data_IF_716809955132
#
_entry.id   IF_716809955132
#
_cell.length_a   1.000
_cell.length_b   1.000
_cell.length_c   1.000
_cell.angle_alpha   90.00
_cell.angle_beta   90.00
_cell.angle_gamma   90.00
#
_symmetry.space_group_name_H-M   'P 1'
#
loop_
_entity.id
_entity.type
_entity.pdbx_description
1 polymer ?
#
# COMPACT_ATOMS: atom_id res chain seq x y z
N UNK A 1 -6.51 1.16 -11.72
CA UNK A 1 -5.41 -0.04 -11.62
C UNK A 1 -4.39 0.33 -11.24
N UNK A 2 -3.30 -0.25 -10.52
CA UNK A 2 -2.13 0.24 -10.33
C UNK A 2 -1.01 -0.94 -10.16
N UNK A 3 -0.42 -0.74 -11.27
CA UNK A 3 0.72 -1.79 -11.29
C UNK A 3 2.38 -1.72 -11.45
N UNK A 4 2.66 -1.41 -10.05
CA UNK A 4 4.34 -1.97 -9.89
C UNK A 4 5.01 -2.99 -10.71
N UNK A 5 5.82 -2.12 -11.23
CA UNK A 5 6.74 -3.21 -12.54
C UNK A 5 8.45 -3.28 -12.20
N UNK A 6 9.41 -4.07 -12.37
CA UNK A 6 10.40 -4.40 -11.94
C UNK A 6 10.83 -5.07 -13.27
N UNK A 7 11.05 -6.20 -13.01
CA UNK A 7 11.52 -7.27 -13.99
C UNK A 7 10.87 -8.23 -14.69
N UNK A 8 9.72 -7.83 -14.51
CA UNK A 8 8.04 -8.86 -14.60
C UNK A 8 7.87 -8.68 -15.82
N UNK A 9 8.74 -7.89 -16.67
CA UNK A 9 8.14 -7.38 -18.42
C UNK A 9 7.08 -8.68 -18.85
N UNK A 10 7.07 -9.39 -18.77
CA UNK A 10 7.27 -10.91 -19.20
C UNK A 10 5.28 -11.54 -18.95
N UNK A 11 5.71 -11.24 -17.88
CA UNK A 11 4.15 -11.70 -17.12
C UNK A 11 3.32 -10.74 -16.76
N UNK A 12 3.56 -9.40 -16.85
CA UNK A 12 2.99 -8.16 -17.35
C UNK A 12 2.26 -8.38 -18.47
N UNK A 13 2.76 -8.41 -19.52
CA UNK A 13 2.02 -8.64 -21.01
C UNK A 13 0.93 -9.95 -20.68
N UNK A 14 1.20 -11.09 -20.03
CA UNK A 14 0.39 -12.30 -20.08
C UNK A 14 -0.82 -11.60 -18.71
N UNK A 15 -0.54 -10.88 -18.14
CA UNK A 15 -1.97 -10.73 -17.45
C UNK A 15 -2.46 -9.34 -17.98
N UNK A 16 -2.19 -8.63 -19.02
CA UNK A 16 -2.96 -7.92 -19.63
C UNK A 16 -3.36 -8.21 -20.72
N UNK A 17 -3.23 -9.47 -21.09
CA UNK A 17 -3.93 -9.91 -22.05
C UNK A 17 -5.25 -10.90 -21.22
N UNK A 18 -5.19 -11.06 -19.87
CA UNK A 18 -6.06 -11.80 -19.72
C UNK A 18 -7.13 -11.11 -18.13
N UNK A 19 -6.91 -9.83 -18.90
CA UNK A 19 -8.07 -8.85 -17.97
C UNK A 19 -9.11 -8.60 -18.83
N UNK A 20 -10.26 -8.71 -18.32
CA UNK A 20 -11.60 -9.25 -19.08
C UNK A 20 -12.58 -8.59 -18.74
N UNK A 21 -12.32 -7.51 -18.56
CA UNK A 21 -12.98 -5.79 -18.38
C UNK A 21 -12.25 -4.50 -17.99
N UNK A 22 -12.71 -3.59 -18.86
CA UNK A 22 -12.14 -1.83 -19.13
C UNK A 22 -11.50 -1.77 -17.77
N UNK A 23 -10.52 -1.53 -18.09
CA UNK A 23 -9.90 -0.61 -17.16
C UNK A 23 -9.82 0.91 -17.68
N UNK A 24 -10.35 1.69 -16.52
CA UNK A 24 -10.85 3.28 -16.37
C UNK A 24 -9.47 4.61 -16.46
N UNK A 25 -8.95 3.51 -15.91
CA UNK A 25 -7.42 4.52 -15.49
C UNK A 25 -6.43 3.72 -15.12
N UNK A 26 -5.24 3.15 -15.85
CA UNK A 26 -4.06 2.08 -16.02
C UNK A 26 -2.90 3.45 -15.46
N UNK A 27 -2.24 2.42 -13.99
CA UNK A 27 -1.35 3.50 -13.69
C UNK A 27 0.12 2.25 -13.66
N UNK A 28 1.18 2.72 -14.39
CA UNK A 28 2.17 1.32 -14.42
C UNK A 28 3.15 2.26 -13.64
N UNK A 29 4.30 1.79 -12.80
CA UNK A 29 4.84 2.42 -11.86
C UNK A 29 6.04 1.19 -12.39
N UNK A 30 7.22 1.89 -13.42
CA UNK A 30 8.29 1.61 -13.11
C UNK A 30 9.26 1.57 -12.14
N UNK A 31 9.81 0.27 -11.36
CA UNK A 31 10.52 0.97 -9.97
C UNK A 31 11.97 -0.17 -10.43
N UNK A 32 12.53 0.47 -11.18
CA UNK A 32 13.89 0.10 -11.44
C UNK A 32 14.45 0.92 -12.91
N UNK A 33 15.44 -0.16 -13.70
CA UNK A 33 16.03 0.73 -14.81
C UNK A 33 16.12 -0.17 -15.84
N UNK A 34 15.08 -1.44 -15.82
CA UNK A 34 15.32 -2.23 -16.53
C UNK A 34 14.86 -2.01 -18.45
N UNK A 35 15.82 -2.34 -19.21
CA UNK A 35 15.61 -1.66 -20.32
C UNK A 35 14.35 -1.92 -21.23
N UNK A 36 14.07 -3.42 -20.95
CA UNK A 36 12.91 -4.00 -22.05
C UNK A 36 11.72 -3.51 -21.34
N UNK A 37 11.52 -3.09 -20.27
CA UNK A 37 10.45 -2.45 -19.94
C UNK A 37 10.31 -1.40 -19.80
N UNK A 38 11.37 -0.64 -20.11
CA UNK A 38 11.60 0.75 -19.79
C UNK A 38 11.11 1.43 -21.40
N UNK A 39 11.70 0.23 -22.57
CA UNK A 39 11.24 0.57 -23.80
C UNK A 39 9.64 0.27 -24.13
N UNK A 40 9.06 -0.53 -23.51
CA UNK A 40 7.77 -1.27 -23.30
C UNK A 40 6.66 -0.23 -23.15
N UNK A 41 6.80 0.59 -21.66
CA UNK A 41 6.15 1.75 -21.29
C UNK A 41 6.13 2.32 -21.65
N UNK A 42 7.73 2.76 -22.30
CA UNK A 42 7.57 4.36 -23.52
C UNK A 42 6.37 3.97 -25.00
N UNK A 43 6.78 2.74 -25.64
CA UNK A 43 5.88 2.53 -26.44
C UNK A 43 4.18 2.82 -26.38
N UNK A 44 3.89 2.06 -24.86
CA UNK A 44 2.76 1.87 -24.38
C UNK A 44 2.02 3.60 -24.32
N UNK A 45 2.95 4.35 -23.61
CA UNK A 45 2.61 5.68 -23.85
C UNK A 45 2.64 6.47 -25.05
N UNK A 46 3.54 6.38 -26.46
CA UNK A 46 3.13 6.64 -27.55
C UNK A 46 1.96 6.59 -27.84
N UNK A 47 1.54 5.14 -27.72
CA UNK A 47 0.32 4.55 -28.26
C UNK A 47 -0.82 5.23 -27.79
N UNK A 48 -1.08 5.03 -26.25
CA UNK A 48 -1.97 5.48 -25.15
C UNK A 48 -2.31 6.47 -24.52
N UNK A 49 -0.74 7.19 -24.29
CA UNK A 49 -1.09 8.62 -23.46
C UNK A 49 -1.53 9.82 -23.75
N UNK A 50 -2.20 9.63 -24.97
CA UNK A 50 -2.86 10.77 -25.46
C UNK A 50 -4.47 10.44 -24.85
N UNK A 51 -4.78 9.53 -24.44
CA UNK A 51 -5.78 9.07 -23.95
C UNK A 51 -6.56 9.74 -22.34
N UNK A 52 -5.08 10.41 -21.67
CA UNK A 52 -5.55 10.65 -20.37
C UNK A 52 -6.05 9.13 -19.12
N UNK A 53 -6.02 7.85 -20.11
CA UNK A 53 -6.00 6.87 -19.09
C UNK A 53 -5.09 5.71 -18.58
N UNK A 54 -4.18 6.06 -19.35
CA UNK A 54 -3.02 5.86 -19.03
C UNK A 54 -1.54 6.67 -18.32
N UNK A 55 -1.24 6.28 -17.47
CA UNK A 55 -0.17 6.82 -16.39
C UNK A 55 1.16 6.05 -16.15
N UNK A 56 2.19 6.80 -16.88
CA UNK A 56 3.85 5.80 -16.31
C UNK A 56 4.74 6.35 -15.78
N UNK A 57 5.19 6.12 -14.62
CA UNK A 57 5.10 6.80 -13.12
C UNK A 57 6.70 6.35 -13.57
N UNK A 58 7.74 6.79 -13.76
CA UNK A 58 9.28 5.91 -13.83
C UNK A 58 9.98 6.14 -12.75
N UNK A 59 10.53 5.20 -12.40
CA UNK A 59 11.96 5.11 -11.07
C UNK A 59 12.67 4.42 -11.37
N UNK A 60 14.27 4.84 -11.99
CA UNK A 60 15.26 4.27 -11.95
C UNK A 60 16.06 3.81 -11.16
N UNK A 61 15.55 4.19 -9.75
CA UNK A 61 16.07 4.03 -8.65
C UNK A 61 14.68 3.09 -8.02
N UNK A 62 15.03 2.17 -7.33
CA UNK A 62 13.74 1.13 -6.67
C UNK A 62 13.28 1.90 -5.52
N UNK A 63 11.86 2.86 -5.66
CA UNK A 63 11.47 2.98 -4.33
C UNK A 63 10.60 2.22 -3.30
N UNK A 64 10.39 0.92 -3.90
CA UNK A 64 9.82 -0.14 -3.09
C UNK A 64 8.23 -0.19 -3.37
N UNK A 65 7.99 -1.45 -2.96
CA UNK A 65 6.27 -1.56 -3.70
C UNK A 65 5.21 -0.88 -2.88
N UNK A 66 5.44 -1.23 -2.05
CA UNK A 66 4.64 0.24 -0.83
C UNK A 66 4.60 1.65 -1.84
N UNK A 67 5.74 2.41 -1.88
CA UNK A 67 5.90 3.79 -2.46
C UNK A 67 5.62 3.96 -4.14
N UNK A 68 5.39 2.48 -4.72
CA UNK A 68 4.77 2.38 -5.93
C UNK A 68 3.32 2.36 -6.33
N UNK A 69 2.72 1.50 -4.99
CA UNK A 69 1.57 1.69 -4.76
C UNK A 69 0.67 2.50 -4.80
N UNK A 70 1.44 3.22 -3.45
CA UNK A 70 1.18 4.67 -2.98
C UNK A 70 0.84 5.96 -4.07
N UNK A 71 1.70 5.88 -4.80
CA UNK A 71 1.30 6.78 -5.99
C UNK A 71 0.37 6.69 -7.01
N UNK A 72 -0.15 5.77 -7.09
CA UNK A 72 -1.98 5.31 -7.76
C UNK A 72 -2.65 5.65 -6.99
N UNK A 73 -2.22 5.02 -5.35
CA UNK A 73 -3.32 5.47 -4.42
C UNK A 73 -3.17 7.18 -3.99
N UNK A 74 -2.34 8.01 -3.98
CA UNK A 74 -2.25 9.52 -4.52
C UNK A 74 -3.27 10.07 -4.96
N UNK A 75 -3.06 8.85 -6.16
CA UNK A 75 -3.63 9.58 -7.32
C UNK A 75 -4.91 9.56 -7.84
N UNK A 76 -5.36 8.63 -6.73
CA UNK A 76 -7.19 7.99 -6.68
C UNK A 76 -7.49 8.92 -5.76
N UNK A 77 -6.46 9.23 -4.90
CA UNK A 77 -7.53 10.62 -4.18
C UNK A 77 -7.35 11.97 -4.59
N UNK A 78 -6.71 11.75 -5.26
CA UNK A 78 -6.36 13.34 -6.11
C UNK A 78 -7.82 13.79 -7.49
N UNK A 79 -8.46 12.69 -7.68
CA UNK A 79 -9.21 12.81 -8.41
C UNK A 79 -10.33 12.47 -7.80
N UNK A 80 -11.80 12.99 -8.69
CA UNK A 80 -13.16 12.70 -7.85
C UNK A 80 -13.91 11.32 -7.60
N UNK A 81 -14.50 11.39 -6.21
CA UNK A 81 -15.11 9.77 -6.38
C UNK A 81 -15.32 8.91 -6.85
N UNK A 82 -16.35 9.84 -7.85
CA UNK A 82 -17.09 9.12 -9.05
C UNK A 82 -16.48 8.54 -10.06
N UNK A 83 -15.30 9.01 -10.60
CA UNK A 83 -14.17 8.52 -11.41
C UNK A 83 -13.15 7.40 -10.90
N UNK A 84 -13.31 7.51 -9.46
CA UNK A 84 -12.56 6.13 -8.79
C UNK A 84 -12.32 6.14 -7.40
N UNK A 85 -13.89 5.42 -7.65
CA UNK A 85 -14.01 4.70 -6.09
C UNK A 85 -13.68 3.24 -5.33
N UNK A 86 -12.45 3.03 -6.01
CA UNK A 86 -11.78 2.07 -5.69
C UNK A 86 -10.64 1.94 -6.63
N UNK A 87 -9.56 1.56 -5.95
CA UNK A 87 -8.27 1.05 -6.97
C UNK A 87 -8.21 -0.56 -6.67
N UNK A 88 -7.44 -0.65 -8.14
CA UNK A 88 -7.48 -2.15 -7.96
C UNK A 88 -5.76 -2.77 -8.06
N UNK A 89 -5.72 -2.89 -7.14
CA UNK A 89 -3.72 -2.98 -7.09
C UNK A 89 -3.37 -4.63 -7.33
N UNK A 90 -2.39 -4.91 -8.54
CA UNK A 90 -1.99 -5.95 -8.77
C UNK A 90 -0.43 -6.19 -9.10
N UNK A 91 0.28 -7.55 -8.67
CA UNK A 91 1.09 -7.62 -9.13
C UNK A 91 0.89 -8.49 -10.73
N UNK A 92 2.04 -8.24 -11.39
CA UNK A 92 1.80 -8.78 -12.96
C UNK A 92 1.66 -10.14 -13.19
N UNK A 93 2.28 -11.24 -12.14
CA UNK A 93 2.51 -12.57 -12.07
C UNK A 93 1.22 -13.45 -11.85
N UNK A 94 0.07 -12.69 -12.21
CA UNK A 94 -1.38 -12.89 -11.39
C UNK A 94 -2.07 -13.53 -13.14
N UNK A 95 -3.13 -14.55 -13.00
CA UNK A 95 -4.43 -14.56 -13.76
C UNK A 95 -5.96 -14.93 -13.18
N UNK A 96 -6.46 -14.70 -14.29
CA UNK A 96 -7.84 -14.63 -13.44
C UNK A 96 -8.62 -15.18 -14.73
N UNK A 97 -9.61 -16.09 -14.57
CA UNK A 97 -10.07 -16.37 -15.17
C UNK A 97 -11.72 -15.47 -15.93
N UNK A 98 -12.02 -15.34 -17.09
CA UNK A 98 -12.97 -14.40 -17.90
C UNK A 98 -14.00 -13.75 -16.72
N UNK A 99 -14.68 -14.86 -16.19
CA UNK A 99 -15.95 -14.37 -15.13
C UNK A 99 -15.30 -13.81 -13.48
N UNK A 100 -13.74 -14.01 -13.10
CA UNK A 100 -13.13 -13.69 -11.82
C UNK A 100 -13.48 -11.74 -11.92
N UNK A 101 -13.32 -11.23 -12.66
CA UNK A 101 -13.09 -9.55 -12.52
C UNK A 101 -14.47 -9.13 -13.03
N UNK A 102 -15.46 -9.38 -13.56
CA UNK A 102 -16.78 -8.65 -14.01
C UNK A 102 -17.72 -8.83 -11.80
N UNK A 103 -17.63 -10.38 -11.87
CA UNK A 103 -17.97 -10.55 -10.66
C UNK A 103 -17.44 -9.93 -9.36
N UNK A 104 -16.29 -9.42 -9.05
CA UNK A 104 -15.36 -8.67 -8.54
C UNK A 104 -16.04 -7.74 -8.33
N UNK A 105 -16.48 -6.68 -9.88
CA UNK A 105 -16.59 -5.29 -9.91
C UNK A 105 -17.97 -5.49 -9.05
N UNK A 106 -18.98 -6.10 -9.90
CA UNK A 106 -20.46 -6.34 -9.18
C UNK A 106 -20.33 -6.08 -7.52
N UNK A 107 -19.49 -6.79 -7.01
CA UNK A 107 -19.44 -7.00 -5.93
C UNK A 107 -19.05 -5.77 -4.92
N UNK A 108 -17.83 -5.18 -5.81
CA UNK A 108 -17.88 -3.34 -4.77
C UNK A 108 -18.55 -2.39 -5.25
N UNK A 109 -19.12 -2.54 -6.56
CA UNK A 109 -20.40 -1.80 -6.94
C UNK A 109 -21.46 -1.68 -5.96
N UNK A 110 -21.56 -2.83 -6.03
CA UNK A 110 -22.87 -3.08 -4.79
C UNK A 110 -22.90 -2.96 -3.31
N UNK A 111 -21.66 -3.63 -2.98
CA UNK A 111 -21.28 -3.49 -1.56
C UNK A 111 -20.90 -2.15 -0.92
N UNK A 112 -20.16 -1.17 -2.08
CA UNK A 112 -19.57 0.17 -1.52
C UNK A 112 -20.54 1.30 -1.97
N UNK A 113 -21.89 0.88 -2.25
CA UNK A 113 -22.80 1.74 -2.30
C UNK A 113 -22.89 2.97 -1.85
N UNK A 114 -23.03 3.40 -0.32
CA UNK A 114 -23.17 3.51 0.78
C UNK A 114 -22.29 4.39 1.57
N UNK A 115 -20.71 4.08 0.67
CA UNK A 115 -19.83 4.33 1.13
C UNK A 115 -19.42 5.95 0.89
N UNK A 116 -19.93 6.08 0.24
CA UNK A 116 -19.58 8.50 -0.38
C UNK A 116 -20.60 8.67 0.76
N UNK A 117 -22.07 8.75 1.26
CA UNK A 117 -21.90 9.49 2.16
C UNK A 117 -21.65 9.39 3.49
N UNK A 118 -20.92 8.18 3.96
CA UNK A 118 -20.14 7.82 5.17
C UNK A 118 -18.82 8.88 4.93
N UNK A 119 -18.33 9.03 3.79
CA UNK A 119 -17.11 9.82 3.63
C UNK A 119 -17.28 11.06 3.54
N UNK A 120 -18.54 11.83 3.20
CA UNK A 120 -18.90 12.69 3.39
C UNK A 120 -18.72 13.31 5.00
N UNK A 121 -19.55 12.51 6.01
CA UNK A 121 -19.70 12.83 7.25
C UNK A 121 -18.33 12.93 7.87
N UNK A 122 -17.85 12.11 7.06
CA UNK A 122 -15.83 12.01 8.00
C UNK A 122 -14.85 12.94 7.76
N UNK A 123 -15.71 13.83 6.38
CA UNK A 123 -15.11 14.75 5.73
C UNK A 123 -15.61 16.07 6.58
N UNK A 124 -16.68 16.01 6.92
CA UNK A 124 -17.31 16.98 7.89
C UNK A 124 -17.18 17.40 9.07
N UNK A 125 -16.49 15.80 10.05
CA UNK A 125 -16.31 15.64 11.08
C UNK A 125 -14.75 16.19 11.19
N UNK A 126 -13.78 15.93 9.94
CA UNK A 126 -12.26 16.27 10.09
C UNK A 126 -12.16 17.67 9.58
N UNK A 127 -12.82 18.12 8.41
CA UNK A 127 -12.90 19.83 8.85
C UNK A 127 -13.28 20.69 9.97
N UNK A 128 -13.64 20.65 11.24
CA UNK A 128 -13.68 20.96 12.17
C UNK A 128 -12.76 20.69 13.40
N UNK A 129 -11.52 19.24 12.65
CA UNK A 129 -10.11 19.46 13.66
C UNK A 129 -9.38 20.64 13.92
N UNK A 130 -8.66 20.66 15.04
CA UNK A 130 -8.82 19.81 16.34
C UNK A 130 -9.84 19.97 16.75
N UNK A 131 -10.61 18.75 17.82
CA UNK A 131 -11.75 18.39 18.25
C UNK A 131 -11.43 17.99 19.71
N UNK A 132 -12.55 17.78 20.48
CA UNK A 132 -12.31 17.27 22.05
C UNK A 132 -11.19 16.21 21.86
N UNK A 133 -11.36 14.95 21.22
CA UNK A 133 -10.48 14.20 21.26
C UNK A 133 -9.14 14.06 20.97
N UNK A 134 -8.71 15.46 20.55
CA UNK A 134 -7.70 16.04 19.68
C UNK A 134 -6.43 15.91 21.16
N UNK A 135 -5.18 15.16 21.10
CA UNK A 135 -4.07 14.84 22.44
C UNK A 135 -3.19 16.33 22.21
N UNK A 136 -3.51 17.64 21.72
CA UNK A 136 -3.30 18.62 21.50
C UNK A 136 -3.70 19.48 22.48
N UNK A 137 -5.25 19.75 22.79
CA UNK A 137 -6.15 20.39 24.12
C UNK A 137 -5.53 19.76 24.81
N UNK A 138 -5.17 18.35 25.18
CA UNK A 138 -4.66 17.90 26.33
C UNK A 138 -3.50 17.80 27.35
N UNK A 139 -2.68 17.67 25.89
CA UNK A 139 -1.40 17.46 26.39
C UNK A 139 -0.17 18.26 25.43
N UNK A 140 -0.53 19.60 24.69
CA UNK A 140 0.52 20.15 24.00
C UNK A 140 1.64 19.20 22.87
N UNK A 141 0.63 18.59 22.08
CA UNK A 141 1.57 17.66 21.55
C UNK A 141 1.09 18.30 20.03
N UNK A 142 1.52 18.17 18.91
CA UNK A 142 1.19 18.62 17.49
C UNK A 142 -0.11 17.84 17.37
N UNK A 143 -0.91 18.27 16.23
CA UNK A 143 -1.69 17.54 15.69
C UNK A 143 -1.28 16.46 14.25
N UNK A 144 -1.20 15.23 14.38
CA UNK A 144 -0.64 14.71 13.22
C UNK A 144 -0.91 14.72 11.95
N UNK A 145 -0.87 15.45 11.06
CA UNK A 145 -1.64 15.88 9.79
C UNK A 145 -0.59 15.73 8.82
N UNK A 146 0.09 14.58 7.68
CA UNK A 146 0.52 14.88 6.75
C UNK A 146 0.09 15.99 5.83
N UNK A 147 0.56 17.04 5.10
CA UNK A 147 -0.01 17.46 3.67
C UNK A 147 0.05 16.46 2.71
N UNK A 148 0.16 16.72 1.50
CA UNK A 148 -0.20 15.95 0.61
C UNK A 148 1.46 15.93 -0.32
N UNK A 149 2.30 16.91 0.42
CA UNK A 149 3.53 17.24 -0.03
C UNK A 149 4.27 16.61 1.05
N UNK A 150 4.27 15.76 2.67
CA UNK A 150 5.10 15.45 3.33
C UNK A 150 5.36 14.02 2.54
N UNK A 151 6.75 14.06 2.10
CA UNK A 151 6.90 12.65 1.91
C UNK A 151 7.84 11.65 3.48
N UNK A 152 7.44 12.58 4.74
CA UNK A 152 8.11 11.73 5.47
C UNK A 152 7.04 11.32 6.34
N UNK A 153 6.17 11.88 6.89
CA UNK A 153 4.98 11.48 7.64
C UNK A 153 3.54 11.26 6.58
N UNK A 154 3.17 9.88 6.84
CA UNK A 154 1.56 9.85 6.80
C UNK A 154 0.89 9.33 7.44
N UNK A 155 -0.28 10.69 7.35
CA UNK A 155 -1.40 10.01 7.91
C UNK A 155 -2.76 9.94 7.24
N UNK A 156 -3.91 9.22 7.73
CA UNK A 156 -5.11 9.28 6.76
C UNK A 156 -5.74 10.79 6.35
N UNK A 157 -6.36 11.07 5.39
CA UNK A 157 -7.16 11.99 4.92
C UNK A 157 -8.17 12.07 5.57
N UNK A 158 -9.08 11.16 6.05
CA UNK A 158 -10.28 11.29 6.40
C UNK A 158 -10.70 10.28 8.37
N UNK A 159 -9.39 10.12 8.51
CA UNK A 159 -9.35 9.22 9.76
C UNK A 159 -10.06 10.33 10.69
N UNK A 160 -10.83 10.63 11.63
CA UNK A 160 -11.02 12.34 12.47
C UNK A 160 -10.47 11.44 13.65
N UNK A 161 -9.74 12.30 14.50
CA UNK A 161 -9.14 12.49 16.08
C UNK A 161 -10.12 11.32 16.65
N UNK A 162 -11.37 11.69 16.86
CA UNK A 162 -12.44 10.91 17.42
C UNK A 162 -12.18 9.07 17.64
N UNK A 163 -11.95 8.60 16.30
CA UNK A 163 -11.82 7.50 15.80
C UNK A 163 -10.08 7.67 16.05
N UNK A 164 -9.22 7.55 15.29
CA UNK A 164 -7.37 8.06 15.76
C UNK A 164 -7.17 7.93 16.87
N UNK A 165 -7.96 8.29 18.21
CA UNK A 165 -7.05 8.32 19.19
C UNK A 165 -8.35 7.56 20.45
N UNK A 166 -9.36 6.92 19.74
CA UNK A 166 -10.16 6.24 20.47
C UNK A 166 -9.60 4.83 21.12
N UNK A 167 -9.99 4.30 22.31
CA UNK A 167 -9.58 2.74 22.47
C UNK A 167 -9.60 1.47 21.08
N UNK A 168 -8.81 0.41 21.40
CA UNK A 168 -8.91 -0.50 20.42
C UNK A 168 -10.42 -0.87 20.69
N UNK A 169 -10.81 -1.11 21.50
CA UNK A 169 -12.53 -1.35 21.34
C UNK A 169 -13.30 -0.77 20.57
N UNK A 170 -13.26 0.23 20.42
CA UNK A 170 -14.18 1.44 19.92
C UNK A 170 -13.79 1.35 18.43
N UNK A 171 -12.43 1.50 18.38
CA UNK A 171 -11.81 1.41 16.89
C UNK A 171 -12.26 0.21 15.81
N UNK A 172 -12.27 -0.80 16.31
CA UNK A 172 -12.64 -2.46 15.91
C UNK A 172 -14.27 -2.37 15.55
N UNK A 173 -15.20 -1.03 15.54
CA UNK A 173 -16.50 -0.73 15.15
C UNK A 173 -16.63 0.04 14.47
N UNK A 174 -15.56 0.90 13.96
CA UNK A 174 -15.77 2.01 13.21
C UNK A 174 -16.15 1.99 11.87
N UNK A 175 -15.88 1.09 11.43
CA UNK A 175 -15.66 0.41 10.16
C UNK A 175 -16.67 -0.89 10.04
N UNK A 176 -17.19 -1.85 10.76
CA UNK A 176 -18.15 -2.54 11.13
C UNK A 176 -19.11 -3.26 9.62
N UNK A 177 -19.34 -2.19 9.29
CA UNK A 177 -21.05 -2.26 8.11
C UNK A 177 -20.26 -2.31 6.74
N UNK A 178 -18.38 -1.39 6.70
CA UNK A 178 -18.29 -1.38 5.69
C UNK A 178 -17.11 -2.25 5.17
N UNK A 179 -16.98 -2.64 4.03
CA UNK A 179 -15.51 -3.56 3.02
C UNK A 179 -14.75 -2.49 2.97
N UNK A 180 -13.55 -2.67 3.68
CA UNK A 180 -12.27 -2.48 3.29
C UNK A 180 -11.66 -2.63 1.61
N UNK A 181 -11.57 -3.66 1.69
CA UNK A 181 -11.44 -4.53 0.77
C UNK A 181 -11.73 -5.74 -0.13
N UNK A 182 -11.37 -6.22 -1.18
CA UNK A 182 -12.28 -7.14 -1.95
C UNK A 182 -10.84 -7.84 -2.84
N UNK A 183 -10.72 -9.41 -2.49
CA UNK A 183 -9.38 -9.98 -2.55
C UNK A 183 -10.40 -10.73 -4.02
N UNK A 184 -9.26 -11.15 -5.06
CA UNK A 184 -9.81 -12.07 -5.93
C UNK A 184 -9.24 -13.64 -5.60
N UNK A 185 -8.59 -13.44 -4.24
CA UNK A 185 -8.67 -15.29 -3.79
C UNK A 185 -8.60 -15.40 -2.15
N UNK A 186 -9.32 -17.10 -2.30
CA UNK A 186 -9.45 -16.98 -0.83
C UNK A 186 -8.57 -17.77 -0.32
N UNK A 187 -7.42 -18.08 -0.44
CA UNK A 187 -6.50 -18.55 0.28
C UNK A 187 -4.84 -17.79 0.34
N UNK A 188 -4.99 -16.72 0.72
CA UNK A 188 -3.90 -16.27 1.48
C UNK A 188 -2.86 -15.22 0.75
N UNK A 189 -3.36 -15.15 -0.46
CA UNK A 189 -2.53 -14.17 -1.16
C UNK A 189 -3.76 -13.08 -1.99
N UNK A 190 -4.81 -12.47 -1.04
CA UNK A 190 -5.59 -11.50 -1.51
C UNK A 190 -4.35 -10.12 -1.90
N UNK A 191 -3.62 -9.13 -1.57
CA UNK A 191 -2.83 -8.28 -1.91
C UNK A 191 -2.05 -8.49 -3.01
N UNK A 192 -1.86 -10.06 -3.57
CA UNK A 192 -0.86 -9.92 -5.02
C UNK A 192 -1.93 -9.52 -6.50
N UNK A 193 -3.49 -9.83 -6.18
CA UNK A 193 -4.21 -8.86 -6.65
C UNK A 193 -5.58 -8.29 -5.36
N UNK A 194 -6.05 -6.97 -5.14
CA UNK A 194 -6.64 -6.55 -4.28
C UNK A 194 -7.62 -5.30 -4.87
N UNK A 195 -8.78 -4.89 -4.80
CA UNK A 195 -9.13 -3.86 -4.75
C UNK A 195 -9.99 -3.41 -3.34
N UNK A 196 -9.01 -2.24 -3.45
CA UNK A 196 -9.15 -1.31 -1.87
C UNK A 196 -10.16 -0.15 -2.49
N UNK A 197 -11.04 0.22 -1.12
CA UNK A 197 -11.83 1.09 -1.35
C UNK A 197 -11.50 2.28 -1.29
N UNK A 198 -12.31 3.44 -1.80
CA UNK A 198 -12.25 4.85 -1.62
C UNK A 198 -12.12 5.17 -0.07
N UNK A 199 -13.26 4.94 0.74
CA UNK A 199 -13.13 4.88 1.87
C UNK A 199 -12.02 4.46 2.25
N UNK A 200 -11.65 2.95 2.62
CA UNK A 200 -10.52 2.00 3.32
C UNK A 200 -8.88 3.22 3.04
N UNK A 201 -8.61 3.39 1.73
CA UNK A 201 -7.91 4.46 1.43
C UNK A 201 -7.68 5.53 1.75
N UNK A 202 -8.86 6.39 2.70
CA UNK A 202 -9.19 7.56 3.14
C UNK A 202 -9.04 7.72 4.43
N UNK A 203 -9.45 6.61 4.95
CA UNK A 203 -9.47 6.28 6.61
C UNK A 203 -8.54 5.29 6.94
N UNK A 204 -8.08 4.50 6.72
CA UNK A 204 -6.14 3.68 6.93
C UNK A 204 -5.40 4.49 6.48
N UNK A 205 -5.05 4.88 5.23
CA UNK A 205 -4.12 5.91 4.87
C UNK A 205 -3.32 4.94 3.67
N UNK A 206 -2.01 5.25 3.53
CA UNK A 206 -0.97 4.31 2.70
C UNK A 206 -0.35 3.47 3.10
N UNK A 207 -0.19 2.40 1.96
CA UNK A 207 0.85 1.37 2.73
C UNK A 207 2.36 2.48 3.11
N UNK A 208 2.69 1.34 4.23
CA UNK A 208 3.57 2.07 5.24
C UNK A 208 5.14 1.90 4.25
N UNK A 209 5.40 2.99 3.93
CA UNK A 209 6.91 3.12 2.51
C UNK A 209 7.88 2.27 3.84
N UNK A 210 8.18 2.08 5.05
CA UNK A 210 9.51 1.38 5.66
C UNK A 210 9.08 0.20 5.69
N UNK A 211 8.58 -0.86 4.68
CA UNK A 211 8.63 -2.25 4.22
C UNK A 211 9.24 -2.23 2.81
N UNK A 212 10.29 -2.28 2.68
CA UNK A 212 11.71 -1.86 2.26
C UNK A 212 12.58 -2.96 1.37
N UNK A 213 12.52 -3.32 0.35
CA UNK A 213 11.68 -3.42 -0.94
C UNK A 213 10.40 -3.69 -0.75
N UNK A 214 10.13 -4.51 -0.63
CA UNK A 214 8.74 -5.18 -0.70
C UNK A 214 8.55 -6.64 0.64
N UNK A 215 7.31 -6.73 0.77
CA UNK A 215 7.34 -8.15 1.64
C UNK A 215 6.55 -7.41 3.05
N UNK A 216 5.63 -7.72 3.55
CA UNK A 216 4.92 -7.45 4.78
C UNK A 216 4.06 -6.05 4.46
N UNK A 217 4.25 -5.54 3.82
CA UNK A 217 3.25 -4.19 3.43
C UNK A 217 1.97 -4.36 3.59
N UNK A 218 1.31 -5.73 2.60
CA UNK A 218 0.01 -6.35 2.90
C UNK A 218 -0.24 -6.96 4.40
N UNK A 219 0.39 -6.99 4.75
CA UNK A 219 0.11 -8.22 6.57
C UNK A 219 -0.07 -6.48 7.12
N UNK A 220 0.79 -5.64 7.11
CA UNK A 220 0.81 -4.40 7.45
C UNK A 220 -1.15 -3.63 7.44
N UNK A 221 -0.88 -3.36 6.12
CA UNK A 221 -2.31 -2.62 5.57
C UNK A 221 -3.31 -3.76 5.71
N UNK A 222 -3.67 -4.90 5.60
CA UNK A 222 -4.61 -5.82 6.30
C UNK A 222 -4.85 -5.93 7.37
N UNK A 223 -3.90 -5.56 8.45
CA UNK A 223 -3.86 -5.52 10.06
C UNK A 223 -5.05 -4.16 10.59
N UNK A 224 -4.07 -3.25 9.88
CA UNK A 224 -4.70 -1.33 10.20
C UNK A 224 -6.14 -1.92 9.60
N UNK A 225 -6.63 -2.45 8.30
CA UNK A 225 -8.13 -2.49 8.03
C UNK A 225 -8.73 -3.21 9.21
N UNK A 226 -8.40 -4.32 9.47
CA UNK A 226 -9.14 -5.16 10.41
C UNK A 226 -9.12 -4.48 11.43
N UNK A 227 -8.24 -3.24 12.39
CA UNK A 227 -7.79 -2.96 13.63
C UNK A 227 -9.29 -1.83 13.76
N UNK A 228 -9.38 -1.46 12.28
CA UNK A 228 -10.40 0.05 11.91
C UNK A 228 -11.53 -0.97 11.89
N UNK A 229 -11.79 -1.90 11.76
CA UNK A 229 -13.08 -3.05 12.37
C UNK A 229 -14.04 -3.10 10.71
N UNK A 230 -13.29 -2.83 9.04
CA UNK A 230 -13.33 -3.18 8.40
C UNK A 230 -13.41 -4.68 7.65
N UNK A 231 -14.57 -4.73 7.02
CA UNK A 231 -14.74 -6.18 6.31
C UNK A 231 -14.03 -7.11 5.22
N UNK A 232 -13.54 -7.83 5.27
CA UNK A 232 -12.90 -8.35 3.70
C UNK A 232 -13.87 -9.19 3.27
N UNK A 233 -13.96 -8.87 1.83
CA UNK A 233 -14.87 -9.78 0.96
C UNK A 233 -13.52 -10.48 0.03
N UNK A 234 -14.25 -11.66 0.14
CA UNK A 234 -13.62 -12.95 -0.98
C UNK A 234 -14.74 -13.31 -2.07
N UNK A 235 -14.36 -13.28 -3.13
CA UNK A 235 -14.78 -13.78 -4.28
C UNK A 235 -14.93 -15.13 -4.43
N UNK A 236 -15.84 -15.88 -4.49
CA UNK A 236 -15.39 -17.31 -4.54
C UNK A 236 -15.99 -17.80 -5.92
N UNK A 237 -15.99 -17.08 -7.05
CA UNK A 237 -16.14 -17.79 -8.10
C UNK A 237 -14.90 -17.54 -9.07
N UNK A 238 -14.49 -18.10 -9.96
CA UNK A 238 -13.68 -17.76 -11.27
C UNK A 238 -12.34 -18.20 -10.68
N UNK A 239 -11.64 -18.67 -11.06
CA UNK A 239 -10.30 -19.09 -10.79
C UNK A 239 -8.80 -18.12 -10.94
N UNK A 240 -8.65 -18.07 -10.12
CA UNK A 240 -7.22 -17.15 -9.77
C UNK A 240 -5.94 -17.64 -9.58
N UNK A 241 -5.05 -17.41 -10.39
CA UNK A 241 -3.58 -18.51 -10.13
C UNK A 241 -2.41 -16.92 -10.14
N UNK A 242 -1.94 -17.41 -9.10
CA UNK A 242 -1.01 -16.39 -8.53
C UNK A 242 0.37 -17.23 -8.69
N UNK A 243 1.40 -16.97 -9.40
CA UNK A 243 2.53 -17.69 -9.63
C UNK A 243 4.03 -17.69 -8.68
N UNK A 244 3.55 -16.11 -8.12
CA UNK A 244 4.27 -16.21 -6.87
C UNK A 244 5.68 -15.85 -7.18
N UNK A 245 6.25 -14.85 -6.13
CA UNK A 245 8.15 -14.77 -6.24
C UNK A 245 8.52 -14.30 -7.93
N UNK A 246 7.60 -14.03 -8.95
CA UNK A 246 8.56 -13.71 -10.16
C UNK A 246 9.99 -13.38 -10.28
N UNK A 247 9.57 -12.30 -9.55
CA UNK A 247 10.70 -11.04 -9.32
C UNK A 247 12.21 -11.59 -9.12
N UNK A 248 11.37 -12.52 -7.50
CA UNK A 248 13.26 -13.00 -7.31
C UNK A 248 13.26 -14.30 -8.02
N UNK A 249 12.73 -15.21 -8.51
CA UNK A 249 13.12 -16.13 -9.33
C UNK A 249 13.80 -15.94 -10.39
N UNK A 250 12.99 -14.66 -10.94
CA UNK A 250 14.11 -14.24 -12.17
C UNK A 250 15.49 -13.57 -11.64
N UNK A 251 15.40 -12.96 -10.47
CA UNK A 251 16.45 -12.32 -10.30
C UNK A 251 17.14 -13.09 -10.20
N UNK A 252 17.46 -14.61 -9.78
CA UNK A 252 18.12 -15.17 -9.57
C UNK A 252 19.04 -16.16 -10.96
N UNK A 253 17.83 -16.07 -11.81
CA UNK A 253 18.42 -16.26 -13.09
C UNK A 253 19.41 -15.52 -14.31
N UNK A 254 19.32 -14.36 -13.78
CA UNK A 254 19.58 -13.07 -14.90
C UNK A 254 20.83 -12.53 -14.15
N UNK A 255 21.45 -11.84 -15.04
CA UNK A 255 23.10 -10.87 -14.05
C UNK A 255 22.65 -9.66 -14.87
N UNK A 256 21.31 -8.58 -14.64
CA UNK A 256 21.05 -7.60 -14.63
C UNK A 256 20.93 -6.87 -13.67
N UNK A 257 21.71 -5.33 -13.86
CA UNK A 257 21.75 -4.26 -12.71
C UNK A 257 20.99 -4.44 -11.46
N UNK A 258 19.34 -4.17 -12.02
CA UNK A 258 18.37 -4.61 -10.97
C UNK A 258 18.33 -5.91 -10.25
N UNK A 259 18.41 -6.62 -10.90
CA UNK A 259 17.81 -8.20 -10.23
C UNK A 259 19.67 -8.66 -9.47
N UNK A 260 20.82 -7.93 -9.82
CA UNK A 260 21.63 -8.37 -8.52
C UNK A 260 21.25 -7.32 -7.55
N UNK A 261 20.95 -5.66 -7.65
CA UNK A 261 20.42 -5.10 -6.28
C UNK A 261 19.51 -5.85 -5.66
N UNK A 262 18.10 -6.64 -6.68
CA UNK A 262 17.08 -7.14 -5.59
C UNK A 262 17.95 -8.02 -5.14
N UNK A 263 18.72 -9.10 -5.64
CA UNK A 263 19.14 -10.28 -5.05
C UNK A 263 20.15 -9.64 -3.60
N UNK A 264 20.52 -8.85 -3.77
CA UNK A 264 21.73 -8.33 -2.57
C UNK A 264 20.64 -7.67 -1.45
N UNK A 265 19.52 -6.77 -1.91
CA UNK A 265 18.35 -6.48 -0.83
C UNK A 265 17.57 -7.49 -0.66
N UNK A 266 17.12 -8.25 -0.75
CA UNK A 266 16.31 -9.45 -0.55
C UNK A 266 17.19 -9.80 0.12
N UNK A 267 18.57 -10.40 0.22
CA UNK A 267 19.45 -11.22 1.37
C UNK A 267 19.32 -10.40 2.56
N UNK A 268 18.85 -9.28 3.29
CA UNK A 268 19.04 -8.64 4.06
C UNK A 268 17.78 -8.85 4.91
N UNK A 269 16.89 -9.91 4.60
CA UNK A 269 15.76 -9.48 5.52
C UNK A 269 14.62 -8.47 5.92
N UNK A 270 15.08 -7.32 5.32
CA UNK A 270 15.34 -5.84 6.10
C UNK A 270 13.40 -5.89 6.59
N UNK A 271 12.59 -6.19 6.73
CA UNK A 271 11.30 -6.37 6.76
C UNK A 271 11.14 -7.12 8.54
N UNK A 272 11.66 -8.13 8.42
CA UNK A 272 11.76 -8.78 9.74
C UNK A 272 11.90 -8.41 10.89
N UNK A 273 12.90 -7.73 11.05
CA UNK A 273 13.01 -6.99 12.31
C UNK A 273 12.12 -5.43 12.54
N UNK A 274 11.68 -4.89 11.40
CA UNK A 274 10.46 -3.92 11.53
C UNK A 274 9.20 -4.33 11.75
N UNK A 275 8.89 -5.27 11.25
CA UNK A 275 7.52 -5.61 11.72
C UNK A 275 7.42 -6.25 13.28
N UNK A 276 8.55 -6.90 13.37
CA UNK A 276 8.94 -7.45 14.97
C UNK A 276 8.70 -5.95 15.51
N UNK A 277 9.58 -4.74 15.19
CA UNK A 277 9.84 -3.54 16.15
C UNK A 277 7.88 -2.74 16.26
N UNK A 278 7.56 -2.89 14.59
CA UNK A 278 6.22 -2.51 14.77
C UNK A 278 4.67 -3.29 15.10
N UNK A 279 5.05 -4.27 15.39
CA UNK A 279 3.51 -5.29 15.84
C UNK A 279 4.27 -6.22 16.82
N UNK A 280 5.60 -6.34 17.25
CA UNK A 280 6.07 -7.50 17.73
C UNK A 280 5.60 -8.73 17.53
N UNK A 281 5.82 -9.11 15.98
CA UNK A 281 5.77 -10.38 15.63
C UNK A 281 4.99 -10.01 14.50
N UNK A 282 5.57 -11.03 13.62
CA UNK A 282 4.89 -12.26 12.37
C UNK A 282 3.48 -11.87 12.03
N UNK A 283 3.09 -12.31 13.20
CA UNK A 283 1.60 -12.96 13.97
C UNK A 283 0.74 -12.25 14.46
N UNK A 284 0.66 -10.60 14.10
CA UNK A 284 -0.02 -9.53 14.67
C UNK A 284 -1.21 -9.49 14.79
N UNK A 285 -1.87 -10.70 14.01
CA UNK A 285 -3.20 -10.93 14.47
C UNK A 285 -3.58 -11.35 15.81
N UNK A 286 -2.40 -12.01 16.37
CA UNK A 286 -3.07 -12.92 17.22
C UNK A 286 -2.27 -12.90 18.58
N UNK A 287 -1.32 -12.99 18.90
CA UNK A 287 -0.42 -12.57 19.91
C UNK A 287 0.53 -10.88 20.15
N UNK A 288 0.41 -10.20 18.74
CA UNK A 288 0.97 -9.06 18.80
C UNK A 288 0.44 -7.90 19.54
N UNK A 289 1.62 -6.10 19.02
CA UNK A 289 0.04 -5.29 19.73
C UNK A 289 -0.48 -4.71 18.52
N UNK A 290 -1.76 -4.56 19.50
CA UNK A 290 -3.22 -4.07 18.79
C UNK A 290 -2.98 -2.45 18.19
N UNK A 291 -1.64 -2.17 18.42
CA UNK A 291 -1.42 -0.82 17.71
C UNK A 291 0.17 -0.55 17.69
N UNK A 292 0.48 0.22 16.07
CA UNK A 292 1.51 0.63 15.95
C UNK A 292 2.72 0.58 17.16
N UNK A 293 3.81 0.14 17.65
CA UNK A 293 4.69 0.49 18.21
C UNK A 293 4.33 0.62 19.60
N UNK A 294 2.63 -0.73 20.15
CA UNK A 294 2.40 -0.87 20.95
C UNK A 294 1.78 0.57 21.77
N UNK A 295 1.17 1.31 21.10
CA UNK A 295 0.45 2.43 21.11
C UNK A 295 1.14 3.71 21.03
N UNK A 296 2.19 3.90 20.64
CA UNK A 296 3.05 5.03 20.42
C UNK A 296 2.73 6.03 19.39
N UNK A 297 1.88 5.54 18.56
CA UNK A 297 1.70 6.04 17.12
C UNK A 297 0.15 5.84 17.03
N UNK A 298 -0.73 6.40 16.37
CA UNK A 298 -1.83 6.05 15.74
C UNK A 298 -1.59 5.11 14.71
N UNK A 299 -2.79 4.39 14.58
CA UNK A 299 -2.81 3.15 13.79
C UNK A 299 -3.20 3.70 12.11
N UNK A 300 -3.27 5.02 11.76
CA UNK A 300 -3.21 5.49 10.58
C UNK A 300 -1.54 6.00 10.03
N UNK A 301 -0.78 5.68 11.24
CA UNK A 301 0.37 6.50 11.38
C UNK A 301 1.41 5.82 11.20
N UNK A 302 2.95 5.92 9.96
CA UNK A 302 4.04 6.07 9.98
C UNK A 302 4.88 7.21 9.60
N UNK A 303 6.04 7.33 9.51
CA UNK A 303 7.09 7.78 9.63
C UNK A 303 8.27 7.39 8.80
N UNK A 304 8.46 8.08 7.73
CA UNK A 304 9.67 7.43 6.70
C UNK A 304 11.03 7.05 7.04
N UNK A 305 11.61 6.16 7.38
CA UNK A 305 12.95 6.04 8.03
C UNK A 305 13.68 6.10 6.58
N UNK A 306 13.95 7.69 6.05
CA UNK A 306 14.40 7.67 4.81
C UNK A 306 15.98 7.49 5.16
N UNK A 307 16.50 7.79 5.89
CA UNK A 307 18.15 7.27 6.13
C UNK A 307 18.56 5.97 5.83
N UNK A 308 16.97 4.98 6.57
CA UNK A 308 17.42 3.37 6.39
C UNK A 308 17.30 2.99 5.53
N UNK A 309 16.29 3.61 4.65
CA UNK A 309 15.83 3.28 3.04
C UNK A 309 17.03 3.30 2.42
N UNK A 310 17.68 4.54 2.18
CA UNK A 310 19.48 4.88 1.38
C UNK A 310 20.40 4.14 1.67
N UNK A 311 20.85 3.73 3.24
CA UNK A 311 21.85 3.03 3.30
C UNK A 311 21.36 1.19 2.93
N UNK A 312 20.00 0.94 2.29
CA UNK A 312 19.39 -0.49 1.67
C UNK A 312 19.77 -0.33 0.69
N UNK A 313 19.69 1.07 0.10
CA UNK A 313 20.15 0.65 -1.83
C UNK A 313 21.05 1.14 -2.32
N UNK A 314 22.12 1.74 -1.43
CA UNK A 314 23.61 1.94 -1.36
C UNK A 314 24.03 0.44 -1.28
N UNK A 315 23.78 -0.14 -0.17
CA UNK A 315 23.84 -1.83 -0.34
C UNK A 315 23.71 -2.58 -1.92
N UNK A 316 22.73 -2.57 -1.78
CA UNK A 316 21.95 -3.13 -2.82
C UNK A 316 22.88 -2.99 -4.27
N UNK A 317 23.47 -1.49 -4.84
CA UNK A 317 24.35 -0.94 -6.17
C UNK A 317 25.57 -1.61 -5.49
N UNK A 318 25.82 -2.09 -3.97
CA UNK A 318 27.51 -2.30 -3.83
C UNK A 318 28.38 -0.84 -3.44
N UNK A 319 27.65 0.18 -3.39
CA UNK A 319 28.52 1.21 -2.59
C UNK A 319 29.10 1.10 -1.21
N UNK A 320 28.68 0.12 -0.60
CA UNK A 320 28.42 -0.29 0.35
C UNK A 320 28.87 -1.82 1.05
N UNK A 321 29.81 -2.31 0.76
CA UNK A 321 30.65 -3.32 1.17
C UNK A 321 29.94 -4.39 2.31
N UNK A 322 29.68 -3.39 3.74
CA UNK A 322 29.34 -3.87 4.77
C UNK A 322 27.77 -3.96 4.59
N UNK A 323 27.31 -5.03 5.49
CA UNK A 323 26.27 -5.30 6.13
C UNK A 323 25.56 -3.98 7.02
N UNK A 324 24.44 -3.15 6.09
CA UNK A 324 24.07 -1.78 7.03
C UNK A 324 23.48 -2.23 7.91
N UNK A 325 23.26 -0.93 8.64
CA UNK A 325 22.43 -1.11 9.98
C UNK A 325 20.75 -0.73 8.89
N UNK A 326 20.04 -2.06 9.39
CA UNK A 326 18.62 -1.92 9.23
C UNK A 326 17.90 -2.00 10.15
N UNK A 327 18.06 -1.18 11.50
CA UNK A 327 17.06 -0.98 12.02
C UNK A 327 16.66 0.14 11.81
N UNK A 328 15.47 0.55 12.06
CA UNK A 328 14.31 1.57 12.04
C UNK A 328 14.92 2.36 13.21
N UNK A 329 14.91 3.63 13.07
CA UNK A 329 15.52 4.81 13.97
C UNK A 329 13.89 5.25 15.30
N UNK A 330 13.71 4.92 15.44
CA UNK A 330 12.51 4.79 17.21
C UNK A 330 12.59 6.15 16.98
N UNK A 331 13.28 6.98 17.01
CA UNK A 331 13.43 8.47 17.79
C UNK A 331 12.74 9.26 16.71
N UNK A 332 12.30 8.68 15.56
CA UNK A 332 11.50 9.73 14.60
C UNK A 332 10.08 9.72 14.72
N UNK A 333 10.05 8.54 15.62
CA UNK A 333 8.39 8.36 16.11
C UNK A 333 8.05 9.74 17.42
N UNK A 334 9.28 10.31 17.98
CA UNK A 334 9.33 11.29 19.06
C UNK A 334 8.37 12.39 19.36
N UNK A 335 8.21 12.99 17.94
CA UNK A 335 7.61 14.24 17.92
C UNK A 335 6.35 14.10 17.68
N UNK A 336 5.74 12.70 17.83
CA UNK A 336 4.43 12.22 17.45
C UNK A 336 3.75 11.25 18.52
N UNK A 337 4.38 11.27 19.49
CA UNK A 337 4.40 10.29 20.35
C UNK A 337 3.56 10.80 21.86
N UNK A 338 2.36 10.16 21.93
CA UNK A 338 1.73 10.64 23.20
C UNK A 338 2.65 9.81 24.40
N UNK A 339 3.23 11.80 25.22
CA UNK A 339 4.07 11.58 25.85
C UNK A 339 4.75 10.34 26.92
N UNK A 340 5.53 10.39 27.02
CA UNK A 340 6.57 9.49 28.69
C UNK A 340 5.40 9.61 29.68
#
# INVERSE_FOLDING_TARGET
>A
MVAPLMLDLMEFRRMMCNISVPIRLLVLVQNGREAMLSLCLKELERVYGWSGRLIVSRHPENIGYSAAVNIGLRLALSLPREEVPFVFVTNSDVMFSPDLLPNLLRDVHEMTRHDAARMDELAAEVANEPSEYSPVLRRGLRVLRSTVDDGRLSTSALLPDRIRYASVKEREKAFSNHYGHFCAYYKGSCFASVMLTRLAISTVGYFDENFYPAYVEDVDYSLRLRLLGFRERNVLCGKFVHRGSSSIRLSNKVELPDALWYRRVNSLMTNQPYVVMKWNGLKACCDGYKEPYDGMVPLDVWVKGEARIQRIRAYGHGEIRRVPRIEYDRTLLYPFTKGR
#
